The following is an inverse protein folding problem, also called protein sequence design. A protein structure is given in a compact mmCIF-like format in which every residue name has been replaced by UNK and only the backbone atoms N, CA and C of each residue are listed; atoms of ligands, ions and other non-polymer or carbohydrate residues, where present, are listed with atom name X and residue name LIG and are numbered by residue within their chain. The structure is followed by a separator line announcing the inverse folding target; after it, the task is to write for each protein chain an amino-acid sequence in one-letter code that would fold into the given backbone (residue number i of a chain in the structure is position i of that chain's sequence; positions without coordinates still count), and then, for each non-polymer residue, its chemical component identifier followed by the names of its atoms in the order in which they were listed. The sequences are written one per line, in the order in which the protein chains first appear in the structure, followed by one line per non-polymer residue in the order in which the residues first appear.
data_IF_112085195742
#
_entry.id   IF_112085195742
#
_cell.length_a   1.000
_cell.length_b   1.000
_cell.length_c   1.000
_cell.angle_alpha   90.00
_cell.angle_beta   90.00
_cell.angle_gamma   90.00
#
_symmetry.space_group_name_H-M   'P 1'
#
loop_
_entity.id
_entity.type
_entity.pdbx_description
1 polymer ?
#
# COMPACT_ATOMS: atom_id res chain seq x y z
N UNK A 1 -7.37 -20.11 54.86
CA UNK A 1 -6.58 -20.07 54.12
C UNK A 1 -7.01 -20.08 52.77
N UNK A 2 -6.89 -18.60 52.33
CA UNK A 2 -7.93 -18.42 51.08
C UNK A 2 -7.06 -18.53 49.95
N UNK A 3 -8.11 -18.78 49.22
CA UNK A 3 -8.04 -19.33 47.58
C UNK A 3 -6.99 -18.24 46.69
N UNK A 4 -6.04 -18.94 46.01
CA UNK A 4 -5.58 -18.32 44.68
C UNK A 4 -6.35 -18.07 43.85
N UNK A 5 -6.29 -17.07 43.49
CA UNK A 5 -6.76 -16.30 42.25
C UNK A 5 -6.28 -16.70 41.23
N UNK A 6 -7.04 -17.49 39.98
CA UNK A 6 -6.35 -17.41 39.02
C UNK A 6 -6.00 -16.62 38.10
N UNK A 7 -4.78 -16.11 38.03
CA UNK A 7 -4.67 -14.99 36.87
C UNK A 7 -5.10 -15.14 35.08
N UNK A 8 -6.01 -14.31 34.96
CA UNK A 8 -6.33 -14.39 33.65
C UNK A 8 -4.81 -14.27 32.81
N UNK A 9 -4.25 -14.94 31.87
CA UNK A 9 -3.10 -14.51 30.68
C UNK A 9 -4.20 -13.67 29.56
N UNK A 10 -3.67 -12.36 29.72
CA UNK A 10 -4.52 -11.74 28.83
C UNK A 10 -3.64 -12.20 26.96
N UNK A 11 -4.00 -12.16 26.40
CA UNK A 11 -4.38 -12.91 25.01
C UNK A 11 -3.79 -11.45 24.15
N UNK A 12 -2.21 -11.37 23.88
CA UNK A 12 -1.82 -10.63 22.76
C UNK A 12 -0.87 -11.70 22.54
N UNK A 13 -0.21 -11.58 20.83
CA UNK A 13 -0.83 -10.62 20.01
C UNK A 13 -1.37 -11.60 18.85
N UNK A 14 -2.78 -11.47 18.72
CA UNK A 14 -3.36 -11.06 16.96
C UNK A 14 -3.37 -9.31 16.90
N UNK A 15 -2.67 -8.69 18.03
CA UNK A 15 -2.62 -6.55 17.55
C UNK A 15 -2.10 -6.82 16.48
N UNK A 16 -1.57 -7.69 15.51
CA UNK A 16 -1.22 -6.79 14.27
C UNK A 16 -2.06 -6.29 13.13
N UNK A 17 -2.78 -7.06 12.87
CA UNK A 17 -3.66 -7.00 12.07
C UNK A 17 -5.34 -6.79 12.93
N UNK A 18 -5.83 -6.99 13.84
CA UNK A 18 -7.18 -6.86 14.25
C UNK A 18 -7.28 -6.19 15.86
N UNK A 19 -7.09 -4.95 15.34
CA UNK A 19 -7.54 -3.48 15.76
C UNK A 19 -8.14 -2.67 15.66
N UNK A 20 -8.98 -2.17 16.85
CA UNK A 20 -9.89 -0.73 16.73
C UNK A 20 -9.41 0.43 17.31
N UNK A 21 -9.10 1.58 16.52
CA UNK A 21 -8.80 3.24 17.19
C UNK A 21 -10.17 3.14 18.33
N UNK A 22 -11.15 3.07 18.23
CA UNK A 22 -12.64 3.35 18.30
C UNK A 22 -13.48 2.70 18.88
N UNK A 23 -13.54 1.98 20.14
CA UNK A 23 -15.10 0.70 20.45
C UNK A 23 -16.13 1.47 20.74
N UNK A 24 -17.05 1.40 19.46
CA UNK A 24 -18.10 1.88 20.24
C UNK A 24 -19.02 1.26 21.25
N UNK A 25 -18.79 0.16 21.61
CA UNK A 25 -19.22 -0.44 23.22
C UNK A 25 -18.91 0.11 23.88
N UNK A 26 -17.66 0.71 24.45
CA UNK A 26 -17.07 1.12 25.48
C UNK A 26 -17.50 2.72 25.47
N UNK A 27 -17.65 3.33 24.16
CA UNK A 27 -17.64 4.50 24.23
C UNK A 27 -18.80 5.19 22.73
N UNK A 28 -19.07 6.89 23.13
CA UNK A 28 -19.96 7.32 22.32
C UNK A 28 -19.72 8.43 20.93
N UNK A 29 -18.46 8.85 21.69
CA UNK A 29 -17.82 9.55 20.46
C UNK A 29 -17.12 8.94 19.08
N UNK A 30 -17.30 8.17 18.94
CA UNK A 30 -16.44 7.40 17.61
C UNK A 30 -16.75 8.18 16.49
N UNK A 31 -15.55 8.23 15.43
CA UNK A 31 -15.97 8.76 13.99
C UNK A 31 -16.82 8.08 13.48
N UNK A 32 -17.36 8.22 12.32
CA UNK A 32 -18.36 7.96 11.38
C UNK A 32 -17.78 7.16 10.89
N UNK A 33 -17.85 5.82 10.11
CA UNK A 33 -17.17 4.99 9.21
C UNK A 33 -17.29 5.46 7.64
N UNK A 34 -16.67 5.52 6.89
CA UNK A 34 -16.48 6.03 5.30
C UNK A 34 -17.65 4.76 5.06
N UNK A 35 -18.29 4.77 4.30
CA UNK A 35 -18.94 3.67 3.29
C UNK A 35 -18.90 3.34 1.88
N UNK A 36 -18.64 2.56 1.18
CA UNK A 36 -18.10 2.28 -0.42
C UNK A 36 -18.92 2.50 -0.63
N UNK A 37 -20.10 2.47 -0.71
CA UNK A 37 -21.46 2.88 -1.51
C UNK A 37 -21.05 2.41 -2.91
N UNK A 38 -20.99 1.06 -3.15
CA UNK A 38 -20.73 0.43 -4.69
C UNK A 38 -19.86 -0.87 -5.17
N UNK A 39 -19.86 -1.35 -6.01
CA UNK A 39 -18.89 -2.11 -6.47
C UNK A 39 -17.94 -2.00 -6.96
N UNK A 40 -16.62 -2.22 -6.79
CA UNK A 40 -15.43 -1.73 -7.23
C UNK A 40 -14.49 -2.82 -6.93
N UNK A 41 -13.57 -2.83 -8.49
CA UNK A 41 -12.15 -3.73 -8.12
C UNK A 41 -11.13 -3.05 -8.46
N UNK A 42 -10.37 -3.32 -7.29
CA UNK A 42 -9.22 -2.85 -7.21
C UNK A 42 -8.15 -4.15 -7.45
N UNK A 43 -7.53 -3.42 -8.85
CA UNK A 43 -6.51 -4.07 -9.46
C UNK A 43 -5.11 -3.30 -9.17
N UNK A 44 -4.41 -4.37 -8.20
CA UNK A 44 -2.93 -3.88 -7.99
C UNK A 44 -1.64 -4.52 -8.48
N UNK A 45 -2.21 -4.39 -10.09
CA UNK A 45 -0.84 -5.30 -10.97
C UNK A 45 -1.08 -3.94 -11.49
N UNK A 46 -1.55 -2.95 -11.64
CA UNK A 46 -1.63 -1.87 -12.34
C UNK A 46 -1.35 -0.53 -11.44
N UNK A 47 -2.23 -0.55 -10.39
CA UNK A 47 -1.79 1.24 -9.82
C UNK A 47 -1.64 0.82 -8.49
N UNK A 48 -1.17 1.84 -7.57
CA UNK A 48 -0.92 1.58 -5.91
C UNK A 48 -2.46 2.16 -6.02
N UNK A 49 -3.00 1.36 -4.73
CA UNK A 49 -4.62 1.90 -4.26
C UNK A 49 -4.34 2.68 -3.18
N UNK A 50 -3.11 3.75 -3.15
CA UNK A 50 -2.76 4.37 -1.96
C UNK A 50 -4.30 5.78 -1.34
N UNK A 51 -5.05 5.75 -2.79
CA UNK A 51 -6.01 6.83 -2.48
C UNK A 51 -7.44 6.21 -1.47
N UNK A 52 -7.51 4.67 -1.52
CA UNK A 52 -8.44 4.35 -0.99
C UNK A 52 -8.56 3.27 -0.20
N UNK A 53 -7.13 3.04 0.57
CA UNK A 53 -6.07 2.09 1.13
C UNK A 53 -5.13 2.70 1.86
N UNK A 54 -4.86 2.02 3.09
CA UNK A 54 -3.54 2.68 3.73
C UNK A 54 -2.72 1.30 3.85
N UNK A 55 -1.56 1.43 4.14
CA UNK A 55 -0.67 0.91 4.93
C UNK A 55 -0.51 0.87 6.23
N UNK A 56 -0.82 0.11 6.93
CA UNK A 56 -1.00 0.29 8.77
C UNK A 56 -0.10 -0.23 9.31
N UNK A 57 0.51 -0.83 8.39
CA UNK A 57 1.79 -1.73 9.07
C UNK A 57 3.36 -2.05 7.80
N UNK A 58 4.57 -2.08 8.10
CA UNK A 58 5.40 -2.27 6.83
C UNK A 58 5.29 -1.34 5.93
N UNK A 59 6.19 -2.05 4.45
CA UNK A 59 6.33 -1.60 3.20
C UNK A 59 5.19 -2.56 2.48
N UNK A 60 4.24 -2.21 1.28
CA UNK A 60 3.68 -2.65 0.48
C UNK A 60 4.31 -2.73 -0.90
N UNK A 61 4.93 -3.31 -1.83
CA UNK A 61 5.39 -3.12 -2.84
C UNK A 61 4.74 -3.83 -4.05
N UNK A 62 4.53 -2.87 -5.03
CA UNK A 62 3.30 -3.52 -6.26
C UNK A 62 4.47 -3.70 -7.71
N UNK A 63 3.82 -5.35 -8.44
CA UNK A 63 4.43 -5.49 -9.53
C UNK A 63 3.46 -6.11 -10.42
N UNK A 64 3.89 -7.30 -11.24
CA UNK A 64 3.00 -8.05 -12.25
C UNK A 64 2.01 -8.92 -11.89
N UNK A 65 2.20 -9.36 -10.36
CA UNK A 65 1.57 -10.68 -9.28
C UNK A 65 0.52 -9.64 -8.83
N UNK A 66 0.70 -8.68 -8.41
CA UNK A 66 -0.01 -7.33 -7.74
C UNK A 66 0.78 -6.96 -6.90
N UNK A 67 -0.08 -6.30 -5.24
CA UNK A 67 0.46 -6.15 -3.95
C UNK A 67 1.44 -7.68 -3.23
N UNK A 68 2.71 -6.78 -2.83
CA UNK A 68 3.53 -8.13 -2.57
C UNK A 68 3.84 -7.63 -0.75
N UNK A 69 3.04 -8.61 0.02
CA UNK A 69 3.60 -8.38 1.23
C UNK A 69 4.92 -9.16 1.77
N UNK A 70 5.88 -9.02 2.00
CA UNK A 70 6.73 -9.78 2.52
C UNK A 70 7.51 -9.11 3.84
N UNK A 71 7.77 -10.35 4.69
CA UNK A 71 8.38 -10.40 5.76
C UNK A 71 10.17 -10.68 5.51
N UNK A 72 10.97 -9.68 6.04
CA UNK A 72 12.46 -10.06 5.76
C UNK A 72 12.95 -10.24 7.23
N UNK A 73 12.29 -9.15 8.50
CA UNK A 73 12.98 -9.82 9.41
C UNK A 73 12.05 -10.04 10.23
N UNK A 74 12.31 -10.25 11.73
CA UNK A 74 11.83 -10.61 12.90
C UNK A 74 10.78 -8.91 13.11
N UNK A 75 9.50 -9.01 13.22
CA UNK A 75 8.69 -7.92 13.68
C UNK A 75 7.90 -7.48 12.13
N UNK A 76 8.59 -7.80 10.91
CA UNK A 76 7.68 -7.40 9.94
C UNK A 76 6.41 -7.69 9.85
N UNK A 77 5.41 -7.16 9.34
CA UNK A 77 3.89 -7.65 9.54
C UNK A 77 3.33 -6.68 8.27
N UNK A 78 3.44 -6.78 7.53
CA UNK A 78 3.16 -5.46 6.49
C UNK A 78 1.37 -6.00 5.99
N UNK A 79 0.86 -4.75 6.83
CA UNK A 79 -0.77 -4.81 6.32
C UNK A 79 -1.38 -3.24 5.75
N UNK A 80 -2.38 -3.76 4.81
CA UNK A 80 -3.22 -2.71 4.25
C UNK A 80 -4.18 -2.77 4.84
N UNK A 81 -5.24 -1.84 5.01
CA UNK A 81 -6.56 -1.48 5.29
C UNK A 81 -7.22 -0.35 4.22
N UNK A 82 -8.56 -1.13 4.09
CA UNK A 82 -9.23 -0.22 3.30
C UNK A 82 -10.12 1.17 4.36
N UNK A 83 -9.46 2.49 3.53
CA UNK A 83 -10.46 3.64 3.96
C UNK A 83 -11.68 3.88 4.20
N UNK A 84 -12.11 2.55 3.56
CA UNK A 84 -14.02 2.62 4.02
C UNK A 84 -14.33 1.47 4.12
N UNK A 85 -15.53 1.35 4.49
CA UNK A 85 -16.29 0.26 4.89
C UNK A 85 -17.06 0.26 4.41
N UNK A 86 -17.91 -1.48 4.48
CA UNK A 86 -18.93 -2.08 4.00
C UNK A 86 -19.64 -2.43 5.07
N UNK A 87 -21.27 -2.08 4.86
CA UNK A 87 -22.19 -2.65 5.52
C UNK A 87 -22.89 -4.02 5.14
N UNK A 88 -22.67 -5.47 4.95
CA UNK A 88 -22.70 -6.19 4.14
C UNK A 88 -22.24 -6.18 3.24
N UNK A 89 -22.02 -7.31 2.73
CA UNK A 89 -21.90 -7.08 0.98
C UNK A 89 -21.11 -8.47 0.48
N UNK A 90 -19.79 -8.60 0.18
CA UNK A 90 -18.93 -9.36 -0.56
C UNK A 90 -17.68 -9.00 -1.00
N UNK A 91 -16.74 -9.72 -0.26
CA UNK A 91 -15.29 -9.48 -0.58
C UNK A 91 -14.92 -10.41 -1.60
N UNK A 92 -14.19 -10.46 -2.68
CA UNK A 92 -13.71 -11.39 -3.26
C UNK A 92 -12.02 -10.92 -3.39
N UNK A 93 -11.00 -11.61 -3.22
CA UNK A 93 -9.74 -11.46 -3.31
C UNK A 93 -8.84 -12.52 -4.34
N UNK A 94 -7.96 -12.32 -4.81
CA UNK A 94 -7.19 -13.24 -5.34
C UNK A 94 -5.89 -13.13 -5.00
N UNK A 95 -5.77 -14.21 -4.17
CA UNK A 95 -4.23 -14.41 -3.39
C UNK A 95 -3.68 -15.54 -3.49
N UNK A 96 -2.25 -15.39 -3.65
CA UNK A 96 -1.05 -16.47 -3.55
C UNK A 96 -0.41 -16.20 -2.08
N UNK A 97 -0.99 -17.10 -1.04
CA UNK A 97 0.00 -17.09 0.48
C UNK A 97 1.35 -16.92 0.50
N UNK A 98 2.11 -17.13 1.47
CA UNK A 98 3.46 -16.86 1.36
C UNK A 98 3.38 -18.48 1.83
N UNK A 99 4.68 -19.32 2.11
CA UNK A 99 5.46 -20.68 2.34
C UNK A 99 6.34 -19.53 3.60
N UNK A 100 6.61 -20.78 4.22
CA UNK A 100 7.21 -20.71 5.06
C UNK A 100 6.54 -21.00 6.78
N UNK A 101 7.46 -21.64 7.64
CA UNK A 101 7.08 -22.21 9.27
C UNK A 101 6.66 -21.31 10.22
N UNK A 102 5.29 -20.69 10.55
CA UNK A 102 4.98 -19.87 11.63
C UNK A 102 4.47 -18.68 10.88
N UNK A 103 4.40 -18.58 9.48
CA UNK A 103 4.23 -16.86 8.33
C UNK A 103 2.59 -17.31 8.29
N UNK A 104 1.64 -16.45 8.06
CA UNK A 104 0.41 -16.62 8.14
C UNK A 104 0.32 -15.27 7.18
N UNK A 105 -0.58 -15.36 6.01
CA UNK A 105 -1.17 -14.73 5.10
C UNK A 105 -2.67 -14.62 5.68
N UNK A 106 -3.27 -13.41 5.38
CA UNK A 106 -4.68 -13.05 5.94
C UNK A 106 -5.50 -12.64 5.26
N UNK A 107 -6.63 -12.43 5.20
CA UNK A 107 -7.54 -12.10 4.35
C UNK A 107 -8.56 -11.50 5.84
N UNK A 108 -8.94 -10.30 5.92
CA UNK A 108 -9.82 -10.24 7.30
C UNK A 108 -10.87 -8.49 7.12
N UNK A 109 -11.99 -8.51 7.55
CA UNK A 109 -12.95 -8.33 7.45
C UNK A 109 -13.10 -7.89 8.60
N UNK A 110 -12.78 -6.49 9.65
CA UNK A 110 -12.90 -6.36 10.83
C UNK A 110 -13.87 -5.06 10.64
N UNK A 111 -14.59 -4.82 12.14
CA UNK A 111 -15.26 -3.64 12.88
C UNK A 111 -14.48 -3.08 13.67
N UNK A 112 -15.48 -2.03 13.88
CA UNK A 112 -14.82 -1.15 15.28
C UNK A 112 -14.89 -1.56 16.68
N UNK A 113 -16.38 -2.48 16.78
CA UNK A 113 -16.59 -3.18 17.92
C UNK A 113 -15.82 -4.26 17.19
N UNK A 114 -15.03 -4.74 16.76
CA UNK A 114 -14.46 -5.99 16.74
C UNK A 114 -15.26 -7.35 15.88
N UNK A 115 -16.21 -6.86 15.45
CA UNK A 115 -16.81 -8.48 14.47
C UNK A 115 -16.09 -8.72 13.07
N UNK A 116 -15.75 -10.09 13.34
CA UNK A 116 -14.22 -10.24 12.68
C UNK A 116 -14.95 -10.87 11.45
N UNK A 117 -14.44 -11.28 9.95
CA UNK A 117 -14.30 -12.25 9.24
C UNK A 117 -13.79 -12.74 8.88
N UNK A 118 -13.10 -13.82 8.82
CA UNK A 118 -11.54 -13.83 8.37
C UNK A 118 -11.05 -15.38 7.15
N UNK A 119 -9.74 -15.09 6.76
CA UNK A 119 -9.20 -16.04 5.78
C UNK A 119 -7.95 -16.09 6.41
N UNK A 120 -6.85 -17.31 6.87
CA UNK A 120 -6.08 -17.27 7.49
C UNK A 120 -5.57 -18.93 6.71
N UNK A 121 -4.27 -18.40 6.14
CA UNK A 121 -3.47 -19.51 5.36
C UNK A 121 -2.13 -19.37 6.42
N UNK A 122 -1.85 -20.65 6.38
CA UNK A 122 -0.44 -21.22 7.15
C UNK A 122 0.49 -21.36 6.42
N UNK A 123 2.05 -20.89 6.20
CA UNK A 123 2.72 -21.56 5.51
C UNK A 123 3.36 -22.65 5.11
N UNK A 124 3.12 -23.55 6.49
CA UNK A 124 3.20 -24.95 6.06
C UNK A 124 1.89 -25.76 5.39
N UNK A 125 0.74 -25.54 5.55
CA UNK A 125 -0.61 -26.19 4.90
C UNK A 125 -0.42 -25.95 3.61
N UNK A 126 0.39 -26.53 2.88
CA UNK A 126 -0.14 -26.26 1.30
C UNK A 126 -1.42 -27.29 0.67
N UNK A 127 -2.41 -27.08 1.60
CA UNK A 127 -3.47 -28.04 0.89
C UNK A 127 -4.35 -27.98 1.66
N UNK A 128 -4.82 -26.78 2.81
CA UNK A 128 -5.92 -26.23 3.30
C UNK A 128 -5.93 -24.58 3.50
N UNK A 129 -6.70 -23.90 3.29
CA UNK A 129 -7.35 -22.37 3.81
C UNK A 129 -7.78 -22.64 5.39
N UNK A 130 -7.50 -21.88 6.04
CA UNK A 130 -8.88 -21.61 7.32
C UNK A 130 -9.31 -20.30 7.30
N UNK A 131 -10.81 -20.40 7.76
CA UNK A 131 -11.38 -19.33 8.16
C UNK A 131 -12.25 -19.46 8.91
N UNK A 132 -12.36 -18.11 9.88
CA UNK A 132 -13.39 -18.09 11.36
C UNK A 132 -13.93 -16.58 11.11
N UNK A 133 -14.33 -16.44 12.59
CA UNK A 133 -15.10 -15.43 12.88
C UNK A 133 -15.19 -14.80 14.07
N UNK A 134 -15.37 -13.90 14.50
CA UNK A 134 -15.56 -13.22 16.09
C UNK A 134 -16.59 -12.12 16.20
N UNK A 135 -17.29 -12.17 16.94
CA UNK A 135 -18.24 -11.25 17.35
C UNK A 135 -17.84 -10.44 18.20
N UNK A 136 -17.99 -9.18 18.56
CA UNK A 136 -17.67 -8.59 19.43
C UNK A 136 -16.26 -8.43 20.36
N UNK A 137 -15.14 -8.83 19.43
CA UNK A 137 -13.96 -9.14 20.13
C UNK A 137 -13.61 -10.27 21.11
N UNK A 138 -14.86 -10.98 21.13
CA UNK A 138 -14.79 -12.28 22.01
C UNK A 138 -14.36 -13.55 21.39
N UNK A 139 -13.29 -13.50 21.81
CA UNK A 139 -12.31 -15.00 21.66
C UNK A 139 -12.54 -16.29 22.44
N UNK A 140 -13.17 -15.92 22.84
CA UNK A 140 -13.45 -17.56 24.06
C UNK A 140 -13.85 -18.95 23.47
N UNK A 141 -14.52 -18.56 22.28
CA UNK A 141 -14.57 -19.99 21.22
C UNK A 141 -13.85 -19.92 20.58
N UNK A 142 -12.64 -19.15 20.39
CA UNK A 142 -11.88 -18.82 18.94
C UNK A 142 -11.79 -20.16 18.26
N UNK A 143 -10.86 -21.13 18.96
CA UNK A 143 -10.51 -22.63 18.45
C UNK A 143 -11.57 -23.68 17.78
N UNK A 144 -13.22 -23.58 18.48
CA UNK A 144 -14.25 -23.93 17.92
C UNK A 144 -15.08 -23.13 16.37
N UNK A 145 -14.13 -21.94 16.29
CA UNK A 145 -14.83 -20.99 15.24
C UNK A 145 -13.70 -21.20 14.16
N UNK A 146 -12.73 -22.18 14.00
CA UNK A 146 -11.75 -22.14 12.90
C UNK A 146 -12.26 -23.76 12.35
N UNK A 147 -12.55 -23.19 10.70
CA UNK A 147 -12.84 -24.32 9.95
C UNK A 147 -11.67 -24.25 8.74
N UNK A 148 -10.93 -25.71 8.63
CA UNK A 148 -10.00 -26.02 7.52
C UNK A 148 -11.05 -26.19 6.17
N UNK A 149 -10.18 -25.92 4.80
CA UNK A 149 -10.75 -26.22 3.94
C UNK A 149 -9.91 -26.45 2.84
N UNK A 150 -10.17 -27.49 1.72
CA UNK A 150 -9.10 -27.90 0.81
C UNK A 150 -8.90 -27.01 0.00
N UNK A 151 -7.79 -26.53 -0.67
CA UNK A 151 -7.54 -25.82 -1.63
C UNK A 151 -6.18 -26.33 -2.30
N UNK A 152 -6.16 -25.64 -3.65
CA UNK A 152 -5.05 -26.61 -4.33
C UNK A 152 -3.27 -25.64 -4.20
N UNK A 153 -2.51 -25.78 -3.36
CA UNK A 153 -1.46 -25.65 -3.40
C UNK A 153 -1.52 -23.52 -3.21
N UNK A 154 -2.19 -23.49 -2.24
CA UNK A 154 -2.26 -22.12 -1.79
C UNK A 154 -1.22 -20.93 -1.86
N UNK A 155 0.32 -21.33 -1.52
CA UNK A 155 1.52 -21.00 -1.87
C UNK A 155 2.05 -20.70 -3.12
N UNK A 156 1.59 -21.86 -4.25
CA UNK A 156 2.23 -21.49 -5.30
C UNK A 156 1.12 -20.93 -6.53
N UNK A 157 -0.31 -20.93 -6.30
CA UNK A 157 -1.13 -20.83 -7.27
C UNK A 157 -1.52 -19.41 -6.87
N UNK A 158 -2.21 -18.97 -7.50
CA UNK A 158 -3.77 -17.62 -6.93
C UNK A 158 -5.14 -17.88 -6.74
N UNK A 159 -5.75 -18.33 -5.64
CA UNK A 159 -7.31 -18.27 -5.53
C UNK A 159 -7.92 -17.44 -5.65
N UNK A 160 -9.23 -17.42 -5.85
CA UNK A 160 -9.87 -16.45 -5.94
C UNK A 160 -10.87 -17.02 -4.23
N UNK A 161 -10.35 -16.61 -2.81
CA UNK A 161 -11.32 -16.39 -2.18
C UNK A 161 -11.88 -15.43 -1.78
N UNK A 162 -13.47 -15.75 -1.67
CA UNK A 162 -14.80 -14.65 -1.73
C UNK A 162 -15.34 -15.23 -0.22
N UNK A 163 -15.66 -14.18 0.62
CA UNK A 163 -16.31 -13.84 1.25
C UNK A 163 -17.73 -13.14 0.97
N UNK A 164 -19.41 -13.88 1.43
CA UNK A 164 -20.48 -13.09 0.92
C UNK A 164 -20.81 -12.84 2.34
N UNK A 165 -21.03 -11.61 2.90
CA UNK A 165 -21.93 -11.05 4.27
C UNK A 165 -23.20 -10.91 4.08
N UNK A 166 -24.25 -11.65 4.76
CA UNK A 166 -25.18 -10.67 4.77
C UNK A 166 -26.06 -11.05 6.63
N UNK A 167 -27.06 -10.17 6.76
CA UNK A 167 -27.75 -10.13 7.58
C UNK A 167 -28.34 -11.28 8.41
N UNK A 168 -28.11 -12.33 7.18
CA UNK A 168 -29.06 -13.57 7.75
C UNK A 168 -27.72 -14.60 7.37
N UNK A 169 -26.53 -14.61 7.05
CA UNK A 169 -25.05 -15.27 6.84
C UNK A 169 -24.21 -15.25 6.35
N UNK A 170 -22.94 -15.47 6.97
CA UNK A 170 -21.76 -15.78 6.15
C UNK A 170 -21.10 -16.47 5.42
N UNK A 171 -21.11 -16.68 4.19
CA UNK A 171 -20.58 -17.26 2.86
C UNK A 171 -19.54 -17.40 2.80
N UNK A 172 -18.28 -18.81 2.49
CA UNK A 172 -16.85 -18.61 2.31
C UNK A 172 -16.91 -19.04 0.77
N UNK A 173 -16.45 -18.82 0.19
CA UNK A 173 -16.11 -19.68 -1.36
C UNK A 173 -14.62 -19.20 -1.76
N UNK A 174 -14.01 -20.63 -2.78
CA UNK A 174 -13.00 -20.65 -3.10
C UNK A 174 -13.09 -21.29 -4.54
N UNK A 175 -12.57 -20.37 -5.48
CA UNK A 175 -12.72 -20.32 -6.67
C UNK A 175 -14.19 -20.50 -7.25
N UNK A 176 -14.87 -19.55 -6.75
CA UNK A 176 -16.48 -19.71 -6.68
C UNK A 176 -17.23 -21.05 -5.97
N UNK A 177 -16.83 -22.27 -5.74
CA UNK A 177 -17.19 -22.89 -4.96
C UNK A 177 -17.50 -22.89 -3.49
N UNK A 178 -18.72 -23.09 -2.83
CA UNK A 178 -18.57 -22.92 -0.99
C UNK A 178 -18.23 -23.55 -0.35
N UNK A 179 -17.73 -23.53 0.69
CA UNK A 179 -16.90 -24.36 1.39
C UNK A 179 -17.83 -24.12 2.78
N UNK A 180 -18.06 -23.43 2.93
CA UNK A 180 -18.97 -22.77 4.60
C UNK A 180 -19.51 -21.91 3.98
N UNK A 181 -20.94 -22.37 5.55
CA UNK A 181 -21.91 -21.23 5.75
C UNK A 181 -21.78 -21.17 6.96
N UNK A 182 -22.18 -20.06 7.72
CA UNK A 182 -22.35 -19.81 8.98
C UNK A 182 -23.96 -18.73 8.96
N UNK A 183 -25.22 -19.29 9.23
CA UNK A 183 -26.26 -18.89 9.80
C UNK A 183 -26.01 -17.98 10.96
N UNK A 184 -26.81 -16.79 10.93
CA UNK A 184 -26.79 -16.50 11.70
C UNK A 184 -27.26 -16.49 13.44
N UNK A 185 -28.17 -17.79 13.20
CA UNK A 185 -28.38 -18.54 14.21
C UNK A 185 -27.74 -18.95 15.27
N UNK A 186 -26.28 -19.77 14.23
CA UNK A 186 -25.33 -20.36 14.14
C UNK A 186 -24.15 -19.94 15.60
N UNK A 187 -24.22 -18.82 15.20
CA UNK A 187 -23.54 -17.74 15.71
C UNK A 187 -23.97 -16.72 17.19
N UNK A 188 -24.19 -18.48 18.33
CA UNK A 188 -24.26 -18.34 19.39
C UNK A 188 -26.07 -17.23 19.65
N UNK A 189 -26.69 -17.69 18.81
CA UNK A 189 -28.44 -17.17 18.65
C UNK A 189 -28.19 -15.85 18.01
N UNK A 190 -26.95 -15.40 17.11
CA UNK A 190 -26.89 -14.02 16.94
C UNK A 190 -26.05 -13.45 17.58
N UNK A 191 -25.59 -13.80 18.83
CA UNK A 191 -24.85 -12.60 19.72
C UNK A 191 -23.10 -12.43 19.40
N UNK A 192 -22.79 -13.43 18.89
CA UNK A 192 -21.20 -13.43 18.01
C UNK A 192 -21.20 -13.70 16.20
N UNK A 193 -22.40 -13.18 16.28
CA UNK A 193 -22.86 -12.92 14.60
C UNK A 193 -22.60 -11.48 14.56
N UNK A 194 -21.28 -11.44 13.28
CA UNK A 194 -20.68 -10.29 12.52
C UNK A 194 -21.63 -9.68 11.86
N UNK A 195 -21.93 -8.44 12.15
CA UNK A 195 -22.99 -7.33 12.42
C UNK A 195 -22.76 -5.73 11.90
N UNK A 196 -21.56 -5.48 11.81
CA UNK A 196 -21.48 -3.93 11.88
C UNK A 196 -20.22 -3.71 10.75
N UNK A 197 -20.44 -2.53 10.14
CA UNK A 197 -19.96 -1.93 9.23
C UNK A 197 -18.49 -2.83 9.46
N UNK A 198 -17.65 -3.52 8.14
CA UNK A 198 -16.26 -4.31 8.36
C UNK A 198 -15.66 -3.29 7.45
N UNK A 199 -14.14 -2.58 7.52
CA UNK A 199 -13.42 -2.57 6.48
C UNK A 199 -12.13 -4.36 6.26
N UNK A 200 -12.05 -3.81 4.88
CA UNK A 200 -11.04 -4.88 4.97
C UNK A 200 -9.79 -4.68 5.21
N UNK A 201 -8.94 -5.85 5.16
CA UNK A 201 -7.52 -5.42 6.00
C UNK A 201 -6.88 -7.05 5.08
N UNK A 202 -5.39 -6.79 4.32
CA UNK A 202 -4.59 -7.38 3.78
C UNK A 202 -3.59 -7.73 4.46
N UNK A 203 -2.73 -8.63 4.79
CA UNK A 203 -1.75 -9.01 4.99
C UNK A 203 -1.04 -10.13 5.29
N UNK A 204 0.50 -9.63 5.75
CA UNK A 204 1.37 -10.84 6.01
C UNK A 204 1.79 -10.94 7.75
N UNK A 205 2.02 -12.15 8.55
CA UNK A 205 2.51 -12.18 9.89
C UNK A 205 3.28 -13.09 10.37
N UNK A 206 4.05 -13.01 10.93
CA UNK A 206 5.17 -14.57 11.74
C UNK A 206 4.19 -14.61 12.83
N UNK A 207 3.16 -15.45 13.11
CA UNK A 207 2.31 -15.92 14.14
C UNK A 207 3.25 -16.84 15.20
N UNK A 208 4.13 -17.48 14.24
CA UNK A 208 5.35 -18.18 14.78
C UNK A 208 6.61 -17.17 15.21
N UNK A 209 6.16 -15.98 15.66
CA UNK A 209 7.43 -15.43 16.88
C UNK A 209 7.87 -15.89 17.80
N UNK A 210 8.61 -16.04 18.27
CA UNK A 210 8.83 -16.36 19.60
C UNK A 210 8.23 -16.16 21.01
N UNK A 211 8.10 -14.44 20.97
CA UNK A 211 7.29 -13.96 21.53
C UNK A 211 5.88 -13.95 21.88
N UNK A 212 5.47 -15.05 20.87
CA UNK A 212 3.54 -15.05 20.76
C UNK A 212 3.51 -16.26 21.62
N UNK A 213 2.53 -16.32 22.15
CA UNK A 213 1.80 -17.59 23.18
C UNK A 213 2.18 -19.14 22.27
N UNK A 214 2.49 -19.82 22.74
CA UNK A 214 2.69 -20.92 22.38
C UNK A 214 1.30 -21.85 21.50
N UNK A 215 0.19 -21.52 21.83
CA UNK A 215 -0.97 -21.64 20.96
C UNK A 215 -0.84 -21.13 19.83
N UNK A 216 -0.47 -20.00 19.04
CA UNK A 216 -0.45 -19.45 18.28
C UNK A 216 0.66 -19.87 17.30
N UNK A 217 1.89 -20.23 17.74
CA UNK A 217 3.44 -20.80 17.40
C UNK A 217 2.78 -21.73 16.41
N UNK A 218 2.34 -22.83 17.87
CA UNK A 218 1.92 -24.48 17.47
C UNK A 218 0.75 -24.44 15.97
N UNK A 219 -0.62 -23.19 16.36
CA UNK A 219 -1.16 -23.57 15.12
C UNK A 219 -0.74 -22.65 13.64
N UNK A 220 0.47 -21.89 13.88
CA UNK A 220 0.82 -21.94 12.67
C UNK A 220 2.46 -22.69 11.84
N UNK A 221 2.46 -23.50 12.86
CA UNK A 221 3.19 -24.55 12.27
C UNK A 221 4.30 -24.71 13.10
N UNK A 222 4.77 -24.17 13.91
CA UNK A 222 5.87 -24.07 14.40
C UNK A 222 6.33 -22.75 14.33
N UNK A 223 7.88 -22.36 15.13
CA UNK A 223 8.39 -21.27 15.20
C UNK A 223 8.79 -20.90 13.60
N UNK A 224 8.87 -19.11 13.62
CA UNK A 224 9.14 -18.53 12.10
C UNK A 224 11.27 -18.16 12.01
N UNK A 225 11.30 -19.51 10.60
CA UNK A 225 13.30 -19.41 11.28
C UNK A 225 12.69 -17.82 9.97
N UNK A 226 13.36 -16.75 10.32
CA UNK A 226 13.82 -15.57 9.44
C UNK A 226 14.50 -15.70 8.57
N UNK A 227 15.96 -16.31 8.57
CA UNK A 227 16.91 -16.95 7.72
C UNK A 227 16.22 -17.53 6.80
N UNK A 228 15.87 -18.36 6.13
CA UNK A 228 15.06 -18.85 5.30
C UNK A 228 14.00 -17.63 4.43
N UNK A 229 13.57 -16.66 5.22
CA UNK A 229 13.04 -15.63 4.19
C UNK A 229 14.21 -15.28 3.01
N UNK A 230 13.12 -14.24 2.30
CA UNK A 230 11.73 -13.56 2.68
C UNK A 230 10.83 -14.38 2.24
N UNK A 231 9.49 -14.04 3.12
CA UNK A 231 8.46 -14.33 2.74
C UNK A 231 7.35 -13.72 2.46
N UNK A 232 6.59 -14.36 0.92
CA UNK A 232 5.90 -13.37 0.41
C UNK A 232 4.77 -13.21 -0.09
N UNK A 233 3.41 -12.48 0.74
CA UNK A 233 2.19 -13.14 0.25
C UNK A 233 1.89 -12.10 -0.76
N UNK A 234 1.20 -12.55 -2.19
CA UNK A 234 0.76 -11.29 -2.89
C UNK A 234 -0.82 -11.58 -3.08
N UNK A 235 -1.09 -10.25 -3.47
CA UNK A 235 -2.64 -10.34 -3.56
C UNK A 235 -2.79 -9.66 -5.23
N UNK A 236 -3.28 -10.42 -6.26
CA UNK A 236 -3.23 -9.40 -7.24
C UNK A 236 -4.51 -8.45 -7.70
N UNK A 237 -5.66 -8.94 -7.21
CA UNK A 237 -7.04 -8.24 -7.20
C UNK A 237 -7.62 -8.03 -5.89
N UNK A 238 -8.74 -7.02 -5.68
CA UNK A 238 -9.53 -7.42 -4.74
C UNK A 238 -11.01 -6.63 -5.29
N UNK A 239 -12.03 -7.28 -5.15
CA UNK A 239 -13.05 -6.91 -5.78
C UNK A 239 -14.59 -6.61 -4.34
N UNK A 240 -14.50 -5.53 -3.88
CA UNK A 240 -15.30 -5.57 -3.34
C UNK A 240 -16.99 -4.39 -3.44
N UNK A 241 -17.58 -5.15 -2.96
CA UNK A 241 -19.28 -4.78 -3.05
C UNK A 241 -19.90 -4.54 -1.77
N UNK A 242 -19.94 -3.51 -1.44
CA UNK A 242 -20.78 -2.95 -0.59
C UNK A 242 -22.70 -3.06 -1.16
N UNK A 243 -23.29 -3.19 0.11
CA UNK A 243 -24.62 -3.85 -0.06
C UNK A 243 -25.34 -2.81 0.43
N UNK A 244 -24.73 -1.51 1.42
CA UNK A 244 -25.39 -0.12 1.15
C UNK A 244 -25.15 0.91 0.13
N UNK A 245 -26.22 1.93 -0.05
CA UNK A 245 -26.09 2.97 -0.12
C UNK A 245 -25.61 4.25 -0.07
N UNK A 246 -25.45 3.96 1.42
CA UNK A 246 -24.66 5.38 2.27
C UNK A 246 -23.66 5.93 2.39
N UNK A 247 -23.59 7.39 2.69
CA UNK A 247 -22.17 8.17 2.38
C UNK A 247 -20.86 7.13 3.69
N UNK A 248 -21.95 7.08 4.87
CA UNK A 248 -21.24 6.74 6.11
C UNK A 248 -21.84 5.82 6.91
N UNK A 249 -21.52 5.35 7.98
CA UNK A 249 -22.09 4.51 8.69
C UNK A 249 -21.55 5.35 10.39
N UNK A 250 -22.92 4.95 11.12
CA UNK A 250 -22.85 5.32 13.03
C UNK A 250 -23.43 4.60 13.37
N UNK A 251 -22.30 4.19 14.33
CA UNK A 251 -22.74 3.47 15.66
C UNK A 251 -24.37 4.34 16.42
N UNK A 252 -25.74 3.93 16.35
CA UNK A 252 -26.20 4.94 17.41
C UNK A 252 -26.68 4.49 18.40
N UNK A 253 -26.04 3.51 19.10
CA UNK A 253 -26.11 3.07 19.97
C UNK A 253 -24.77 2.22 20.54
N UNK A 254 -24.05 1.65 21.96
CA UNK A 254 -23.18 0.93 22.63
C UNK A 254 -23.52 -0.87 22.05
N UNK A 255 -24.90 -1.15 21.27
CA UNK A 255 -24.76 -2.42 21.61
C UNK A 255 -24.19 -3.29 21.00
N UNK A 256 -24.15 -2.77 19.56
CA UNK A 256 -23.07 -3.47 18.66
C UNK A 256 -23.83 -4.33 17.74
N UNK A 257 -25.29 -3.63 17.40
CA UNK A 257 -26.18 -4.76 16.67
C UNK A 257 -26.32 -4.20 15.39
N UNK A 258 -26.62 -4.64 13.96
CA UNK A 258 -26.96 -4.35 12.89
C UNK A 258 -27.94 -3.22 12.97
N UNK A 259 -29.01 -3.43 13.69
CA UNK A 259 -30.26 -2.47 13.60
C UNK A 259 -29.87 -1.13 14.33
N UNK A 260 -29.00 -0.83 15.37
CA UNK A 260 -28.17 0.27 15.61
C UNK A 260 -26.92 1.45 14.73
N UNK A 261 -26.85 0.87 13.43
CA UNK A 261 -26.28 1.03 12.43
C UNK A 261 -27.13 1.92 11.86
N UNK A 262 -26.53 3.63 11.81
CA UNK A 262 -27.36 4.38 11.02
C UNK A 262 -26.77 4.63 9.83
N UNK A 263 -27.33 4.62 8.27
CA UNK A 263 -27.08 4.41 7.38
C UNK A 263 -26.79 6.01 7.08
N UNK A 264 -25.85 6.68 6.65
CA UNK A 264 -25.84 8.24 6.67
C UNK A 264 -25.78 8.64 5.10
N UNK A 265 -27.03 9.10 4.49
CA UNK A 265 -27.59 9.12 3.20
C UNK A 265 -26.50 10.25 2.73
N UNK A 266 -26.18 9.74 1.46
CA UNK A 266 -25.19 11.01 0.58
C UNK A 266 -24.35 10.32 -0.30
N UNK A 267 -23.21 11.02 -1.02
CA UNK A 267 -22.25 10.26 -2.05
C UNK A 267 -21.41 10.08 -0.92
N UNK A 268 -20.59 9.15 -1.10
CA UNK A 268 -19.84 9.01 -0.42
C UNK A 268 -18.05 9.39 -1.34
N UNK A 269 -17.58 9.73 0.04
CA UNK A 269 -16.06 10.34 -0.69
C UNK A 269 -15.10 9.35 -1.35
N UNK A 270 -15.10 8.07 -0.94
CA UNK A 270 -14.41 7.20 -1.51
C UNK A 270 -15.03 7.05 -3.04
N UNK A 271 -16.51 6.46 -3.35
CA UNK A 271 -16.99 6.33 -4.46
C UNK A 271 -17.22 7.08 -5.59
N UNK A 272 -17.06 8.76 -5.07
CA UNK A 272 -16.29 9.81 -6.02
C UNK A 272 -15.53 9.62 -6.29
N UNK A 273 -14.05 9.43 -5.56
CA UNK A 273 -12.81 9.11 -5.71
C UNK A 273 -12.63 8.24 -6.63
N UNK A 274 -13.27 6.99 -5.96
CA UNK A 274 -12.74 5.98 -8.16
C UNK A 274 -13.72 6.26 -8.88
N UNK A 275 -15.23 7.14 -9.10
CA UNK A 275 -15.48 7.44 -9.90
C UNK A 275 -14.69 8.33 -11.11
N UNK A 276 -13.84 9.01 -10.31
CA UNK A 276 -13.07 10.15 -11.18
C UNK A 276 -12.18 9.95 -12.14
N UNK A 277 -12.70 10.15 -13.36
CA UNK A 277 -11.61 10.10 -14.64
C UNK A 277 -10.31 9.85 -14.35
N UNK A 278 -9.40 9.19 -14.97
CA UNK A 278 -7.95 9.39 -14.66
C UNK A 278 -7.72 11.02 -15.27
N UNK A 279 -6.43 11.58 -14.43
CA UNK A 279 -5.71 12.92 -14.79
C UNK A 279 -5.78 12.80 -16.29
N UNK A 280 -6.05 13.50 -16.56
CA UNK A 280 -5.54 13.94 -18.00
C UNK A 280 -3.96 14.02 -18.70
N UNK A 281 -3.95 13.24 -19.63
CA UNK A 281 -2.13 13.35 -19.74
C UNK A 281 -1.34 14.26 -20.00
N UNK A 282 0.01 14.95 -20.00
CA UNK A 282 0.06 16.14 -20.79
C UNK A 282 -0.44 16.30 -21.76
N UNK A 283 -0.59 15.24 -22.84
CA UNK A 283 -0.61 15.12 -24.36
C UNK A 283 -2.50 16.03 -24.42
N UNK A 284 -3.28 15.43 -23.78
CA UNK A 284 -4.56 15.62 -23.62
C UNK A 284 -4.95 17.05 -23.21
N UNK A 285 -4.14 17.27 -22.02
CA UNK A 285 -4.22 19.06 -21.32
C UNK A 285 -3.64 19.62 -22.23
N UNK A 286 -2.65 19.44 -23.03
CA UNK A 286 -2.13 20.47 -24.49
C UNK A 286 -3.09 20.22 -25.38
N UNK A 287 -4.04 19.23 -25.88
CA UNK A 287 -5.17 19.46 -27.02
C UNK A 287 -6.26 20.34 -26.00
N UNK A 288 -6.18 19.96 -25.29
CA UNK A 288 -7.29 20.87 -24.69
C UNK A 288 -7.04 22.35 -24.41
N UNK A 289 -6.02 23.03 -24.56
CA UNK A 289 -5.65 24.33 -24.29
C UNK A 289 -6.09 25.01 -25.34
N UNK A 290 -7.08 26.49 -25.67
CA UNK A 290 -7.25 27.10 -26.18
C UNK A 290 -6.28 27.44 -27.61
N UNK A 291 -6.59 28.00 -28.45
CA UNK A 291 -5.57 28.35 -29.45
C UNK A 291 -4.85 29.52 -29.02
N UNK A 292 -5.72 30.32 -28.46
CA UNK A 292 -4.70 31.78 -27.60
C UNK A 292 -3.93 31.01 -26.72
N UNK A 293 -4.28 30.38 -25.60
CA UNK A 293 -3.09 29.23 -25.21
C UNK A 293 -1.69 28.95 -25.30
N UNK A 294 -2.27 28.44 -26.45
CA UNK A 294 -1.31 27.33 -27.41
C UNK A 294 -0.25 28.62 -27.84
N UNK A 295 -0.41 29.53 -28.61
CA UNK A 295 0.12 30.53 -29.24
C UNK A 295 0.50 31.39 -28.29
N UNK A 296 0.66 31.58 -26.80
CA UNK A 296 1.17 32.45 -25.89
C UNK A 296 2.27 31.81 -25.31
N UNK A 297 2.00 30.08 -25.64
CA UNK A 297 3.07 29.22 -24.83
C UNK A 297 4.29 28.88 -25.82
N UNK A 298 3.84 28.96 -27.19
CA UNK A 298 4.89 29.10 -28.42
C UNK A 298 5.61 30.16 -28.52
N UNK A 299 4.80 31.48 -28.06
CA UNK A 299 5.91 32.98 -28.35
C UNK A 299 6.44 32.64 -26.98
N UNK A 300 6.07 32.53 -25.57
CA UNK A 300 6.89 32.14 -24.70
C UNK A 300 8.00 31.92 -25.39
N UNK A 301 8.25 30.49 -25.90
CA UNK A 301 9.19 29.84 -25.39
C UNK A 301 10.36 30.26 -27.08
N UNK A 302 9.77 30.27 -27.99
CA UNK A 302 10.38 31.54 -28.93
C UNK A 302 11.05 32.77 -28.58
N UNK A 303 10.70 33.44 -27.65
CA UNK A 303 11.50 34.53 -26.92
C UNK A 303 12.62 33.86 -26.54
N UNK A 304 12.15 32.93 -25.32
CA UNK A 304 13.37 32.31 -24.86
C UNK A 304 14.72 31.74 -25.57
N UNK A 305 14.27 31.31 -26.51
CA UNK A 305 15.40 30.16 -27.57
C UNK A 305 16.04 32.16 -28.37
N UNK A 306 15.67 32.60 -28.99
CA UNK A 306 16.25 34.05 -29.28
C UNK A 306 16.69 34.41 -28.08
N UNK A 307 16.33 34.90 -27.05
CA UNK A 307 17.82 35.29 -26.09
C UNK A 307 18.57 33.86 -26.01
N UNK A 308 18.34 32.68 -25.86
CA UNK A 308 19.38 32.43 -25.52
C UNK A 308 20.24 32.09 -26.81
N UNK A 309 20.28 32.10 -27.97
CA UNK A 309 20.74 32.24 -28.90
C UNK A 309 21.35 33.43 -28.92
N UNK A 310 21.12 34.59 -29.01
CA UNK A 310 21.67 36.30 -28.92
C UNK A 310 22.62 36.06 -27.92
N UNK A 311 22.97 35.47 -26.45
CA UNK A 311 23.56 35.34 -25.49
C UNK A 311 24.99 34.46 -26.12
N UNK A 312 24.63 33.36 -26.64
CA UNK A 312 25.51 32.32 -27.29
C UNK A 312 26.38 33.10 -28.35
N UNK A 313 25.49 33.77 -29.28
CA UNK A 313 26.03 34.40 -30.43
C UNK A 313 27.20 35.88 -29.86
N UNK A 314 26.63 36.74 -28.99
CA UNK A 314 27.22 37.23 -28.01
C UNK A 314 28.66 36.91 -27.40
N UNK A 315 28.36 35.90 -26.92
CA UNK A 315 29.87 35.12 -26.05
C UNK A 315 30.48 34.49 -27.42
N UNK A 316 30.47 34.08 -28.26
CA UNK A 316 31.19 33.84 -29.36
C UNK A 316 31.87 34.73 -30.06
N UNK A 317 31.48 35.72 -30.17
CA UNK A 317 31.59 37.12 -30.45
C UNK A 317 33.13 37.95 -29.50
N UNK A 318 32.63 38.03 -29.04
CA UNK A 318 33.24 38.45 -27.68
C UNK A 318 34.69 37.59 -27.21
N UNK A 319 34.58 35.98 -27.01
CA UNK A 319 35.52 34.92 -27.13
C UNK A 319 36.67 35.29 -28.63
N UNK A 320 36.28 35.09 -29.24
CA UNK A 320 36.42 35.53 -31.10
C UNK A 320 37.14 36.95 -31.00
N UNK A 321 36.89 37.94 -30.08
CA UNK A 321 37.43 39.41 -29.99
C UNK A 321 38.71 38.81 -28.70
N UNK A 322 38.50 38.58 -27.91
CA UNK A 322 39.84 38.17 -26.82
C UNK A 322 40.88 36.94 -27.54
N UNK A 323 40.68 36.23 -28.35
CA UNK A 323 41.30 35.39 -28.73
C UNK A 323 42.34 35.89 -30.01
N UNK A 324 41.71 36.74 -30.35
CA UNK A 324 42.62 37.44 -31.66
C UNK A 324 43.18 38.76 -31.09
N UNK A 325 43.15 39.40 -29.89
CA UNK A 325 43.84 40.17 -29.12
C UNK A 325 44.73 39.55 -28.10
N UNK A 326 44.93 38.20 -27.80
CA UNK A 326 45.49 37.14 -27.11
C UNK A 326 46.91 36.88 -28.04
N UNK A 327 46.26 36.96 -29.47
CA UNK A 327 47.14 36.57 -30.51
C UNK A 327 48.03 37.79 -30.87
N UNK A 328 47.33 39.13 -31.13
CA UNK A 328 48.31 39.65 -31.25
C UNK A 328 49.21 40.47 -29.93
N UNK A 329 48.77 40.06 -28.93
CA UNK A 329 50.12 40.29 -27.91
C UNK A 329 51.03 39.55 -27.96
N UNK A 330 51.08 37.90 -28.30
CA UNK A 330 52.12 37.15 -28.36
C UNK A 330 52.64 36.85 -29.90
N UNK A 331 52.27 37.76 -30.87
CA UNK A 331 52.60 38.23 -31.61
C UNK A 331 53.46 39.10 -31.70
N UNK A 332 53.63 40.31 -31.13
CA UNK A 332 54.21 41.82 -30.32
C UNK A 332 55.03 41.15 -29.62
N UNK A 333 54.74 40.21 -28.61
CA UNK A 333 55.96 39.98 -27.32
C UNK A 333 57.12 39.35 -28.35
N UNK A 334 56.45 38.28 -29.46
CA UNK A 334 57.71 37.58 -30.25
C UNK A 334 58.57 38.73 -31.25
N UNK A 335 58.09 39.43 -31.87
CA UNK A 335 58.56 40.39 -32.69
C UNK A 335 59.62 40.99 -31.36
N UNK A 336 59.27 41.30 -30.44
CA UNK A 336 60.33 41.91 -29.47
C UNK A 336 61.66 40.92 -28.57
N UNK A 337 61.04 39.82 -28.69
CA UNK A 337 61.71 39.15 -27.67
C UNK A 337 62.75 38.59 -29.40
N UNK A 338 62.50 38.85 -30.38
CA UNK A 338 63.52 38.70 -31.58
C UNK A 338 64.17 39.50 -31.53
N UNK A 339 64.03 41.01 -31.35
CA UNK A 339 64.48 42.41 -31.80
C UNK A 339 65.88 42.20 -30.52
N UNK A 340 65.39 42.21 -28.86
CA UNK A 340 66.21 41.61 -27.96
C UNK A 340 67.72 40.83 -28.14
N UNK A 341 67.11 39.22 -28.59
CA UNK A 341 67.90 38.06 -29.36
C UNK A 341 68.94 39.00 -30.35
N UNK A 342 68.45 39.86 -31.35
CA UNK A 342 69.34 40.11 -32.49
C UNK A 342 69.97 41.48 -32.09
N UNK A 343 70.01 42.22 -31.04
CA UNK A 343 70.58 43.26 -30.28
C UNK A 343 71.74 42.49 -29.01
N UNK A 344 71.22 41.83 -28.69
CA UNK A 344 72.39 40.67 -27.60
C UNK A 344 73.61 39.67 -29.00
N UNK A 345 72.95 39.54 -29.66
CA UNK A 345 73.90 38.85 -31.05
C UNK A 345 74.80 39.83 -31.11
N UNK A 346 74.42 41.16 -32.07
CA UNK A 346 75.00 42.24 -31.94
C UNK A 346 76.39 42.62 -31.13
N UNK A 347 75.52 43.23 -29.46
CA UNK A 347 76.61 43.28 -28.85
C UNK A 347 77.53 42.02 -28.25
N UNK A 348 77.73 41.06 -28.62
CA UNK A 348 78.29 39.72 -27.99
C UNK A 348 78.93 39.95 -29.43
N UNK A 349 78.90 40.60 -30.63
CA UNK A 349 79.90 40.33 -31.93
C UNK A 349 80.54 41.37 -31.43
N UNK A 350 80.43 43.07 -31.11
CA UNK A 350 81.45 44.19 -30.78
C UNK A 350 82.37 43.63 -29.88
N UNK A 351 81.75 43.08 -28.53
CA UNK A 351 82.67 42.63 -27.48
C UNK A 351 83.90 41.41 -27.64
N UNK A 352 83.54 40.68 -28.72
CA UNK A 352 84.56 39.91 -29.01
C UNK A 352 85.67 40.08 -30.15
N UNK A 353 85.23 41.73 -30.63
CA UNK A 353 86.42 42.21 -31.19
C UNK A 353 87.12 42.91 -30.25
N UNK A 354 87.02 43.07 -29.19
CA UNK A 354 87.85 44.19 -28.45
C UNK A 354 88.96 43.27 -27.74
N UNK A 355 88.86 41.96 -27.70
CA UNK A 355 89.96 40.97 -27.38
C UNK A 355 90.69 40.29 -28.25
#
# INVERSE_FOLDING_TARGET
MLSSVALFSLIAPIAAQTWTSCNPLNQTDCPTDTALSMSHEFNFTQTSAGSTWNTTAGTILYNDDGAEFTINNRGDAPTMQSKFYIFFGEVEVWLKAATGQGVVSSIVLESDDLDEVDWEFTGTNTTHGETNYYGKGNTTAAATRAFWHPVESPQTLFHNYTTRWTADRIEWFIDGTSVRTLEYADANGGASFPQTPMNVRLGIWAAGDKDNNNYTIAWAGGETDYTKGPYTMYVQSARVTDFSSGKEYKYGDQTGTWKSIDVIQGNSTVAETLSRPPPKTLAQRWAGLSTGAKIAIYTAIGAVVLALIGVSTICCITQRKAGRRERALADANWEKDHAEVMAYRARYRSQRDEF
#
